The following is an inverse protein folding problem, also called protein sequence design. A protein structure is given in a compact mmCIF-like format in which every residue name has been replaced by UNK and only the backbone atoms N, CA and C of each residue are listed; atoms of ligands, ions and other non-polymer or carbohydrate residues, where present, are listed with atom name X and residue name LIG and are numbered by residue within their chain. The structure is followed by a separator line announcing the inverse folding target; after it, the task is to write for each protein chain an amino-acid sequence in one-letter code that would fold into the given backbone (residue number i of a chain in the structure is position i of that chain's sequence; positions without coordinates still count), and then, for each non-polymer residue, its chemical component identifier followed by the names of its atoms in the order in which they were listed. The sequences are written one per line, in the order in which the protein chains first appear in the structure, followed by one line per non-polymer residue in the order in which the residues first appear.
data_IF_267093503450
#
_entry.id   IF_267093503450
#
_cell.length_a   1.000
_cell.length_b   1.000
_cell.length_c   1.000
_cell.angle_alpha   90.00
_cell.angle_beta   90.00
_cell.angle_gamma   90.00
#
_symmetry.space_group_name_H-M   'P 1'
#
loop_
_entity.id
_entity.type
_entity.pdbx_description
1 polymer ?
#
# COMPACT_ATOMS: atom_id res chain seq x y z
N UNK A 1 -0.06 17.52 -43.26
CA UNK A 1 -0.53 16.64 -42.17
C UNK A 1 0.77 15.74 -41.60
N UNK A 2 1.22 16.17 -40.03
CA UNK A 2 1.67 15.53 -39.56
C UNK A 2 2.03 14.87 -39.18
N UNK A 3 3.53 13.85 -38.91
CA UNK A 3 3.98 12.38 -38.12
C UNK A 3 5.37 12.65 -38.49
N UNK A 4 5.54 13.20 -37.52
CA UNK A 4 7.35 13.82 -36.97
C UNK A 4 7.59 12.35 -36.40
N UNK A 5 8.91 10.93 -36.91
CA UNK A 5 9.66 10.61 -36.17
C UNK A 5 10.01 11.14 -35.38
N UNK A 6 10.78 11.04 -34.31
CA UNK A 6 11.38 11.53 -33.28
C UNK A 6 11.85 11.05 -31.98
N UNK A 7 13.23 10.34 -31.91
CA UNK A 7 14.32 9.98 -30.63
C UNK A 7 13.85 10.07 -29.35
N UNK A 8 13.43 8.76 -28.55
CA UNK A 8 13.49 7.99 -26.92
C UNK A 8 14.66 8.82 -26.38
N UNK A 9 15.84 9.04 -27.10
CA UNK A 9 16.56 9.49 -25.91
C UNK A 9 17.28 10.40 -26.35
N UNK A 10 16.79 11.77 -25.06
CA UNK A 10 17.08 13.50 -25.40
C UNK A 10 16.35 13.62 -23.46
N UNK A 11 16.62 12.77 -22.39
CA UNK A 11 15.77 13.69 -21.20
C UNK A 11 16.45 13.42 -19.98
N UNK A 12 18.11 12.83 -19.94
CA UNK A 12 18.64 12.79 -19.30
C UNK A 12 20.02 13.61 -18.85
N UNK A 13 19.97 14.83 -19.15
CA UNK A 13 21.15 16.01 -18.55
C UNK A 13 19.88 17.11 -18.35
N UNK A 14 19.90 17.69 -17.47
CA UNK A 14 19.94 18.73 -16.45
C UNK A 14 18.66 19.08 -15.32
N UNK A 15 19.30 18.47 -14.40
CA UNK A 15 18.78 19.07 -12.96
C UNK A 15 19.55 18.84 -11.89
N UNK A 16 20.54 19.79 -11.75
CA UNK A 16 21.35 20.13 -10.71
C UNK A 16 20.82 21.42 -10.51
N UNK A 17 19.47 21.42 -9.58
CA UNK A 17 18.65 22.40 -8.98
C UNK A 17 19.35 22.85 -7.79
N UNK A 18 19.47 23.57 -7.66
CA UNK A 18 19.99 24.34 -6.04
C UNK A 18 18.69 24.53 -5.80
N UNK A 19 17.87 23.71 -4.49
CA UNK A 19 16.54 24.40 -3.99
C UNK A 19 17.17 24.78 -2.68
N UNK A 20 16.42 26.30 -2.58
CA UNK A 20 16.72 27.33 -1.59
C UNK A 20 16.40 26.58 -0.51
N UNK A 21 16.41 26.70 1.20
CA UNK A 21 16.43 26.32 2.55
C UNK A 21 15.05 27.87 2.73
N UNK A 22 14.19 27.38 2.89
CA UNK A 22 13.42 28.48 3.95
C UNK A 22 12.68 27.49 5.12
N UNK A 23 13.23 27.68 6.11
CA UNK A 23 13.30 27.38 7.28
C UNK A 23 11.99 28.51 7.99
N UNK A 24 10.74 27.86 8.10
CA UNK A 24 9.58 28.73 8.09
C UNK A 24 9.56 28.60 9.69
N UNK A 25 10.22 27.81 10.81
CA UNK A 25 9.77 27.70 12.25
C UNK A 25 11.13 26.59 12.87
N UNK A 26 11.66 27.65 13.77
CA UNK A 26 12.65 26.28 14.32
C UNK A 26 12.46 26.41 15.67
N UNK A 27 13.05 25.40 16.82
CA UNK A 27 12.38 25.25 18.28
C UNK A 27 13.71 24.09 18.79
N UNK A 28 14.26 24.55 19.98
CA UNK A 28 15.47 23.98 20.48
C UNK A 28 14.81 23.54 22.09
N UNK A 29 15.36 22.26 22.50
CA UNK A 29 15.19 21.58 23.31
C UNK A 29 13.28 20.89 22.89
N UNK A 30 12.96 20.44 21.83
CA UNK A 30 11.43 19.97 21.07
C UNK A 30 12.00 18.20 21.67
N UNK A 31 10.93 17.72 21.91
CA UNK A 31 10.49 16.08 21.43
C UNK A 31 9.95 15.94 20.21
N UNK A 32 10.31 14.99 19.70
CA UNK A 32 10.41 14.31 18.04
C UNK A 32 8.17 14.49 18.03
N UNK A 33 7.84 13.95 18.89
CA UNK A 33 6.51 13.96 18.73
C UNK A 33 5.75 15.58 18.79
N UNK A 34 6.74 16.39 19.72
CA UNK A 34 6.22 17.88 19.70
C UNK A 34 6.72 18.59 18.46
N UNK A 35 7.47 17.97 17.63
CA UNK A 35 8.44 18.56 16.43
C UNK A 35 6.90 18.19 14.99
N UNK A 36 6.76 17.02 15.19
CA UNK A 36 5.90 16.68 13.95
C UNK A 36 4.33 17.21 14.33
N UNK A 37 4.01 17.51 15.76
CA UNK A 37 2.66 18.13 16.33
C UNK A 37 2.64 19.85 15.82
N UNK A 38 3.74 20.24 15.99
CA UNK A 38 4.41 21.59 15.43
C UNK A 38 3.89 21.97 13.78
N UNK A 39 4.60 20.65 13.04
CA UNK A 39 4.20 20.86 11.45
C UNK A 39 2.55 20.28 11.40
N UNK A 40 2.27 19.38 12.26
CA UNK A 40 0.75 19.24 12.43
C UNK A 40 -0.20 20.68 12.11
N UNK A 41 0.22 21.55 13.07
CA UNK A 41 -0.54 22.56 13.35
C UNK A 41 -0.10 23.78 12.77
N UNK A 42 1.16 24.03 11.93
CA UNK A 42 1.75 25.30 10.94
C UNK A 42 1.20 24.79 10.01
N UNK A 43 -0.07 25.87 9.42
CA UNK A 43 -0.49 26.02 8.12
C UNK A 43 0.46 25.44 6.49
N UNK A 44 1.37 26.49 6.73
CA UNK A 44 2.37 25.84 5.90
C UNK A 44 3.16 25.19 5.59
N UNK A 45 3.52 24.06 6.80
CA UNK A 45 4.68 23.23 6.94
C UNK A 45 4.20 22.06 6.18
N UNK A 46 5.13 21.62 5.61
CA UNK A 46 5.02 20.69 4.18
C UNK A 46 6.37 19.46 5.28
N UNK A 47 7.26 19.64 5.06
CA UNK A 47 8.32 19.04 6.51
C UNK A 47 8.92 19.21 7.45
N UNK A 48 9.77 18.39 8.16
CA UNK A 48 9.85 18.78 9.88
C UNK A 48 11.34 17.81 9.48
N UNK A 49 12.68 18.92 10.60
CA UNK A 49 14.18 17.65 10.41
C UNK A 49 13.86 17.58 12.12
N UNK A 50 14.51 16.49 12.08
CA UNK A 50 14.46 16.53 13.99
C UNK A 50 15.76 16.16 14.47
N UNK A 51 16.80 16.75 14.91
CA UNK A 51 17.84 15.91 15.44
C UNK A 51 18.09 15.58 16.56
N UNK A 52 18.03 14.20 16.94
CA UNK A 52 18.11 13.79 18.42
C UNK A 52 19.13 14.17 19.07
N UNK A 53 20.59 14.59 19.18
CA UNK A 53 21.95 15.07 19.70
C UNK A 53 21.18 16.07 20.16
N UNK A 54 20.64 17.16 19.33
CA UNK A 54 20.58 18.62 19.94
C UNK A 54 19.19 18.71 19.95
N UNK A 55 18.00 18.22 20.44
CA UNK A 55 16.36 18.27 20.26
C UNK A 55 16.54 19.29 19.43
N UNK A 56 16.78 19.53 18.27
CA UNK A 56 16.50 20.72 17.18
C UNK A 56 15.61 19.83 16.41
N UNK A 57 14.63 21.14 15.99
CA UNK A 57 13.19 21.04 15.31
C UNK A 57 13.00 22.04 14.53
N UNK A 58 13.03 21.66 13.11
CA UNK A 58 12.80 22.25 12.14
C UNK A 58 11.38 22.29 10.48
N UNK A 59 10.49 23.49 10.85
CA UNK A 59 9.78 23.35 10.28
C UNK A 59 10.32 23.86 8.59
N UNK A 60 9.52 22.95 7.72
CA UNK A 60 9.79 23.50 6.18
C UNK A 60 8.70 23.66 5.25
N UNK A 61 8.13 23.84 4.29
CA UNK A 61 7.30 24.50 3.31
C UNK A 61 7.29 23.75 2.02
N UNK A 62 8.95 23.59 2.07
CA UNK A 62 9.23 23.18 0.40
C UNK A 62 9.87 21.25 1.04
N UNK A 63 9.71 20.56 -0.40
CA UNK A 63 11.17 19.29 0.46
C UNK A 63 12.42 19.53 -0.17
N UNK A 64 13.18 19.15 0.85
CA UNK A 64 14.97 19.31 1.00
C UNK A 64 14.81 17.99 0.04
N UNK A 65 15.67 17.64 -1.23
CA UNK A 65 16.48 16.84 -2.11
C UNK A 65 17.87 17.69 -2.32
N UNK A 66 18.48 17.66 -0.87
CA UNK A 66 20.13 17.80 -1.31
C UNK A 66 20.86 16.42 -0.32
N UNK A 67 20.86 15.19 -1.56
CA UNK A 67 22.46 14.82 -1.29
C UNK A 67 23.31 15.35 -0.44
N UNK A 68 24.05 15.12 0.57
CA UNK A 68 24.91 15.21 1.62
C UNK A 68 24.94 16.59 2.33
N UNK A 69 24.68 16.10 3.74
CA UNK A 69 24.96 16.67 4.78
C UNK A 69 24.49 16.08 5.98
N UNK A 70 25.34 15.27 6.71
CA UNK A 70 25.22 14.32 7.60
C UNK A 70 24.33 14.59 8.51
N UNK A 71 23.45 13.49 8.72
CA UNK A 71 22.60 13.59 10.12
C UNK A 71 21.17 14.22 10.00
N UNK A 72 20.69 14.42 9.41
CA UNK A 72 19.46 15.35 9.35
C UNK A 72 18.37 14.38 8.65
N UNK A 73 17.63 13.57 9.12
CA UNK A 73 16.22 12.79 9.12
C UNK A 73 15.14 13.78 8.85
N UNK A 74 14.70 14.18 7.81
CA UNK A 74 13.48 14.99 7.39
C UNK A 74 12.24 13.92 7.69
N UNK A 75 11.08 14.21 8.05
CA UNK A 75 10.07 13.72 8.42
C UNK A 75 8.85 14.50 7.40
N UNK A 76 8.13 13.95 6.81
CA UNK A 76 7.16 14.77 6.10
C UNK A 76 5.77 15.10 7.24
N UNK A 77 5.14 16.22 7.60
CA UNK A 77 4.21 15.70 7.77
C UNK A 77 3.18 15.09 7.75
N UNK A 78 2.26 14.05 8.80
CA UNK A 78 1.57 13.16 9.50
C UNK A 78 0.76 13.68 8.84
N UNK A 79 -0.17 13.00 7.40
CA UNK A 79 -1.34 13.95 6.74
C UNK A 79 -1.03 14.24 5.49
N UNK A 80 0.81 13.54 4.81
CA UNK A 80 0.87 14.71 3.57
C UNK A 80 1.40 13.56 2.44
N UNK A 81 1.00 12.76 2.15
CA UNK A 81 2.22 12.11 0.64
C UNK A 81 0.77 11.69 -0.06
N UNK A 82 0.43 13.24 -0.70
CA UNK A 82 -0.49 13.40 -1.85
C UNK A 82 -0.19 12.36 -3.03
N UNK A 83 -0.38 11.06 -3.55
CA UNK A 83 -0.48 10.92 -4.77
C UNK A 83 -1.24 11.53 -4.49
N UNK A 84 -1.40 12.50 -6.43
CA UNK A 84 -2.53 13.73 -6.36
C UNK A 84 -4.12 13.45 -6.62
N UNK A 85 -4.18 12.09 -7.01
CA UNK A 85 -4.94 10.82 -7.37
C UNK A 85 -5.40 9.75 -6.83
N UNK A 86 -5.66 9.57 -5.61
CA UNK A 86 -5.30 7.90 -4.92
C UNK A 86 -7.10 7.67 -5.46
N UNK A 87 -6.19 6.52 -6.07
CA UNK A 87 -8.12 5.44 -6.51
C UNK A 87 -7.67 4.05 -6.64
N UNK A 88 -8.45 3.27 -7.02
CA UNK A 88 -7.96 1.78 -6.98
C UNK A 88 -7.49 1.47 -8.44
N UNK A 89 -6.19 0.54 -7.82
CA UNK A 89 -5.36 0.50 -8.69
C UNK A 89 -5.75 -0.71 -9.53
N UNK A 90 -6.52 -1.12 -10.20
CA UNK A 90 -7.09 -1.94 -10.63
C UNK A 90 -7.24 -3.71 -11.16
N UNK A 91 -8.16 -3.89 -9.37
CA UNK A 91 -8.04 -5.05 -9.17
C UNK A 91 -9.78 -5.10 -9.92
N UNK A 92 -10.63 -3.97 -9.42
CA UNK A 92 -12.27 -4.27 -9.91
C UNK A 92 -12.24 -4.03 -11.44
N UNK A 93 -11.50 -3.31 -11.93
CA UNK A 93 -11.84 -2.64 -13.48
C UNK A 93 -11.39 -3.58 -14.40
N UNK A 94 -10.24 -4.53 -14.00
CA UNK A 94 -9.35 -5.07 -14.97
C UNK A 94 -7.81 -4.44 -15.59
N UNK A 95 -7.93 -3.27 -14.82
CA UNK A 95 -6.45 -2.88 -15.16
C UNK A 95 -5.35 -3.63 -14.93
N UNK A 96 -5.84 -4.20 -13.61
CA UNK A 96 -4.86 -5.36 -13.25
C UNK A 96 -4.71 -6.79 -14.36
N UNK A 97 -3.59 -7.29 -15.05
CA UNK A 97 -3.92 -8.32 -15.71
C UNK A 97 -3.90 -9.47 -14.89
N UNK A 98 -5.13 -10.55 -15.40
CA UNK A 98 -5.42 -11.39 -14.79
C UNK A 98 -3.60 -12.19 -14.10
N UNK A 99 -2.86 -12.41 -15.18
CA UNK A 99 -1.30 -13.39 -15.00
C UNK A 99 -0.79 -12.44 -13.59
N UNK A 100 -0.99 -11.68 -13.36
CA UNK A 100 -0.55 -10.60 -11.98
C UNK A 100 -1.32 -10.85 -10.72
N UNK A 101 -2.15 -11.93 -10.90
CA UNK A 101 -2.42 -12.25 -9.63
C UNK A 101 -2.37 -13.68 -9.45
N UNK A 102 -1.66 -13.77 -8.54
CA UNK A 102 -1.57 -15.41 -8.05
C UNK A 102 -1.81 -16.03 -6.60
N UNK A 103 -2.01 -16.66 -6.01
CA UNK A 103 -2.58 -17.58 -4.54
C UNK A 103 -1.39 -18.53 -4.42
N UNK A 104 -1.78 -19.13 -2.97
CA UNK A 104 -0.97 -19.93 -2.51
C UNK A 104 -1.51 -21.66 -3.19
N UNK A 105 -2.45 -21.19 -3.47
CA UNK A 105 -3.83 -22.48 -3.65
C UNK A 105 -4.93 -21.99 -4.11
N UNK A 106 -6.02 -22.41 -4.49
CA UNK A 106 -7.36 -22.17 -4.86
C UNK A 106 -8.10 -23.17 -5.32
N UNK A 107 -9.41 -22.90 -4.71
CA UNK A 107 -10.57 -24.26 -4.14
C UNK A 107 -11.30 -24.49 -5.46
N UNK A 108 -11.43 -25.94 -6.37
CA UNK A 108 -12.06 -26.00 -7.32
C UNK A 108 -11.50 -26.82 -8.77
N UNK A 109 -12.20 -27.30 -9.41
CA UNK A 109 -11.92 -27.49 -10.72
C UNK A 109 -12.04 -26.06 -11.56
N UNK A 110 -11.16 -26.48 -12.79
CA UNK A 110 -11.68 -25.50 -14.10
C UNK A 110 -11.16 -23.97 -13.45
N UNK A 111 -10.58 -23.67 -13.10
CA UNK A 111 -10.49 -22.38 -11.91
C UNK A 111 -11.70 -21.62 -11.80
N UNK A 112 -12.80 -22.57 -11.10
CA UNK A 112 -13.73 -22.27 -9.79
C UNK A 112 -12.63 -21.26 -8.73
N UNK A 113 -13.14 -20.47 -8.32
CA UNK A 113 -12.13 -19.63 -7.50
C UNK A 113 -11.02 -19.43 -7.24
N UNK A 114 -10.36 -19.33 -8.57
CA UNK A 114 -8.78 -19.20 -8.73
C UNK A 114 -8.60 -17.51 -8.60
N UNK A 115 -7.40 -17.49 -8.19
CA UNK A 115 -6.84 -15.97 -8.02
C UNK A 115 -7.59 -14.59 -8.75
N UNK A 116 -7.77 -14.93 -9.82
CA UNK A 116 -8.55 -13.56 -10.99
C UNK A 116 -10.19 -13.42 -10.31
N UNK A 117 -10.44 -14.65 -9.10
CA UNK A 117 -12.02 -14.10 -9.26
C UNK A 117 -11.78 -13.34 -8.06
N UNK A 118 -10.63 -13.15 -7.07
CA UNK A 118 -10.28 -12.38 -6.15
C UNK A 118 -10.41 -10.52 -6.43
N UNK A 119 -11.31 -10.14 -7.61
CA UNK A 119 -11.47 -8.48 -7.68
C UNK A 119 -12.84 -8.22 -7.06
N UNK A 120 -12.72 -6.85 -6.41
CA UNK A 120 -13.80 -6.90 -6.02
C UNK A 120 -14.91 -6.75 -6.98
N UNK A 121 -15.91 -6.56 -6.18
CA UNK A 121 -17.22 -6.97 -6.53
C UNK A 121 -17.77 -7.93 -8.04
N UNK A 122 -16.58 -9.00 -7.72
CA UNK A 122 -16.63 -9.76 -8.69
C UNK A 122 -18.20 -10.85 -8.76
N UNK A 123 -18.88 -10.68 -9.17
CA UNK A 123 -20.46 -11.60 -9.35
C UNK A 123 -20.32 -12.83 -9.81
N UNK A 124 -21.72 -13.82 -9.66
CA UNK A 124 -21.54 -15.24 -10.25
C UNK A 124 -20.49 -16.21 -9.33
N UNK A 125 -21.30 -17.03 -9.37
CA UNK A 125 -20.73 -18.75 -9.58
C UNK A 125 -18.78 -18.90 -10.17
N UNK A 126 -17.89 -18.98 -9.41
CA UNK A 126 -17.58 -18.83 -8.01
C UNK A 126 -17.30 -16.93 -8.04
N UNK A 127 -18.02 -15.96 -6.92
CA UNK A 127 -17.28 -15.14 -6.54
C UNK A 127 -16.52 -14.59 -5.58
N UNK A 128 -15.22 -15.17 -5.27
CA UNK A 128 -14.05 -15.01 -5.04
C UNK A 128 -13.22 -15.44 -5.49
N UNK A 129 -11.52 -15.30 -4.85
CA UNK A 129 -10.62 -16.27 -4.60
C UNK A 129 -10.68 -17.21 -3.18
N UNK A 130 -10.62 -18.76 -3.09
CA UNK A 130 -10.88 -19.22 -1.98
C UNK A 130 -9.54 -20.05 -2.06
N UNK A 131 -9.14 -20.36 -0.97
CA UNK A 131 -7.86 -20.84 -0.86
C UNK A 131 -8.55 -22.69 -1.22
N UNK A 132 -7.27 -23.59 -1.72
CA UNK A 132 -7.45 -25.09 -1.34
C UNK A 132 -7.55 -25.28 0.25
N UNK A 133 -8.81 -25.77 0.85
CA UNK A 133 -8.64 -26.45 2.11
C UNK A 133 -7.81 -27.29 2.29
N UNK A 134 -7.50 -27.98 1.45
CA UNK A 134 -7.27 -29.64 1.50
C UNK A 134 -5.92 -29.73 1.09
N UNK A 135 -5.49 -28.58 1.20
CA UNK A 135 -3.72 -27.96 1.23
C UNK A 135 -3.33 -28.46 2.63
N UNK A 136 -1.98 -28.79 2.47
CA UNK A 136 -1.29 -29.04 3.69
C UNK A 136 -0.35 -27.29 4.35
N UNK A 137 -0.65 -26.22 2.99
CA UNK A 137 -0.33 -24.94 3.68
C UNK A 137 -1.52 -24.34 4.80
N UNK A 138 -1.09 -24.14 6.10
CA UNK A 138 -2.35 -23.59 6.98
C UNK A 138 -1.49 -22.24 6.88
N UNK A 139 -0.80 -21.02 5.99
CA UNK A 139 -0.79 -19.99 5.50
C UNK A 139 -0.98 -19.46 4.34
N UNK A 140 -2.28 -19.83 3.81
CA UNK A 140 -2.65 -19.06 3.07
C UNK A 140 -2.19 -17.74 2.27
N UNK A 141 -2.07 -17.46 1.00
CA UNK A 141 -1.82 -15.96 0.51
C UNK A 141 -2.59 -15.85 -1.02
N UNK A 142 -2.67 -14.57 -1.00
CA UNK A 142 -2.90 -13.77 -2.31
C UNK A 142 -2.47 -12.64 -3.28
N UNK A 143 -1.58 -12.54 -3.93
CA UNK A 143 -0.98 -11.34 -3.93
C UNK A 143 -1.01 -11.24 -5.75
N UNK A 144 -0.70 -9.35 -5.87
CA UNK A 144 -0.68 -8.83 -6.78
C UNK A 144 0.89 -8.45 -7.07
N UNK A 145 1.26 -8.79 -8.34
CA UNK A 145 2.56 -7.61 -9.12
C UNK A 145 1.51 -7.17 -9.68
N UNK A 146 2.35 -5.99 -9.34
CA UNK A 146 1.98 -4.22 -10.25
C UNK A 146 3.10 -4.13 -11.70
N UNK A 147 4.15 -5.40 -11.84
CA UNK A 147 4.98 -5.30 -13.04
C UNK A 147 6.27 -3.60 -12.35
N UNK A 148 6.11 -2.55 -11.93
CA UNK A 148 6.81 -1.87 -11.23
C UNK A 148 6.15 -1.54 -9.57
N UNK A 149 7.12 -0.34 -9.55
CA UNK A 149 7.36 0.05 -7.39
C UNK A 149 5.85 0.84 -7.90
N UNK A 150 4.73 0.77 -7.24
CA UNK A 150 3.55 1.75 -7.07
C UNK A 150 3.48 2.17 -5.49
N UNK A 151 2.52 3.03 -5.35
CA UNK A 151 2.38 3.61 -3.83
C UNK A 151 1.38 3.25 -3.40
N UNK A 152 0.98 2.24 -2.19
CA UNK A 152 -0.48 1.19 -1.91
C UNK A 152 -0.54 2.17 -0.56
N UNK A 153 -1.60 2.77 0.10
CA UNK A 153 -2.32 3.44 0.59
C UNK A 153 -2.83 2.63 1.57
N UNK A 154 -4.16 2.00 1.25
CA UNK A 154 -5.32 1.32 1.60
C UNK A 154 -5.43 0.11 0.79
N UNK A 155 -6.14 -1.09 1.53
CA UNK A 155 -6.88 -1.99 0.88
C UNK A 155 -8.20 -2.22 1.01
N UNK A 156 -9.05 -2.37 -0.07
CA UNK A 156 -10.71 -2.77 0.28
C UNK A 156 -10.73 -4.16 0.14
N UNK A 157 -11.50 -5.05 1.43
CA UNK A 157 -11.91 -6.45 1.09
C UNK A 157 -13.55 -6.68 0.94
N UNK A 158 -13.67 -8.18 0.40
CA UNK A 158 -15.11 -8.14 0.28
C UNK A 158 -15.36 -9.74 0.80
N UNK A 159 -16.47 -10.24 1.27
CA UNK A 159 -16.47 -11.85 1.31
C UNK A 159 -16.60 -12.71 -0.15
N UNK A 160 -17.15 -13.79 0.20
CA UNK A 160 -17.46 -14.85 -0.88
C UNK A 160 -18.49 -13.71 -2.28
N UNK A 161 -19.40 -12.96 -1.67
CA UNK A 161 -20.76 -12.59 -2.89
C UNK A 161 -21.81 -13.28 -2.74
N UNK A 162 -21.76 -14.60 -2.21
CA UNK A 162 -22.72 -15.43 -2.14
C UNK A 162 -23.72 -15.50 -0.71
N UNK A 163 -25.13 -14.72 -0.72
CA UNK A 163 -25.49 -14.64 0.35
C UNK A 163 -25.58 -16.35 0.96
N UNK A 164 -25.93 -16.62 0.40
CA UNK A 164 -25.59 -18.13 1.14
C UNK A 164 -24.59 -19.08 1.99
N UNK A 165 -23.40 -18.91 1.20
CA UNK A 165 -22.54 -18.93 2.24
C UNK A 165 -21.38 -17.56 2.68
N UNK A 166 -21.54 -18.00 4.09
CA UNK A 166 -20.88 -17.21 5.07
C UNK A 166 -19.61 -17.33 5.46
N UNK A 167 -18.59 -17.56 3.36
CA UNK A 167 -17.45 -18.04 3.73
C UNK A 167 -16.53 -16.45 3.81
N UNK A 168 -15.69 -15.95 4.24
CA UNK A 168 -14.87 -14.77 3.93
C UNK A 168 -13.54 -14.73 4.97
N UNK A 169 -12.71 -13.91 4.46
CA UNK A 169 -11.77 -13.95 5.88
C UNK A 169 -12.46 -12.81 6.76
N UNK A 170 -11.70 -12.86 7.71
CA UNK A 170 -12.39 -11.97 9.21
C UNK A 170 -11.11 -11.09 9.38
N UNK A 171 -9.61 -11.65 9.49
CA UNK A 171 -8.18 -10.65 10.19
C UNK A 171 -7.03 -11.25 8.74
N UNK A 172 -6.21 -10.60 8.57
CA UNK A 172 -5.30 -10.68 7.30
C UNK A 172 -3.91 -9.92 7.98
N UNK A 173 -2.49 -9.96 7.26
CA UNK A 173 -1.52 -9.54 7.80
C UNK A 173 -1.07 -9.12 5.85
N UNK A 174 -0.26 -7.63 6.08
CA UNK A 174 -0.14 -7.84 4.63
C UNK A 174 1.68 -7.77 4.97
N UNK A 175 2.15 -8.34 3.25
CA UNK A 175 3.57 -8.56 3.19
C UNK A 175 3.70 -7.90 1.91
N UNK A 176 4.86 -7.29 1.55
CA UNK A 176 5.14 -6.71 0.36
C UNK A 176 6.54 -6.87 0.02
N UNK A 177 6.81 -7.12 -1.38
CA UNK A 177 8.18 -7.39 -1.59
C UNK A 177 8.62 -6.31 -3.35
N UNK A 178 9.92 -6.83 -3.10
CA UNK A 178 10.27 -5.85 -4.62
C UNK A 178 10.53 -6.95 -5.95
N UNK A 179 11.21 -8.19 -5.52
CA UNK A 179 11.76 -9.46 -6.16
C UNK A 179 11.37 -10.45 -5.75
N UNK A 180 10.38 -10.68 -4.79
CA UNK A 180 9.46 -11.73 -5.03
C UNK A 180 9.75 -12.55 -3.89
N UNK A 181 11.21 -12.50 -3.33
CA UNK A 181 12.21 -13.47 -2.74
C UNK A 181 11.97 -13.45 -1.29
N UNK A 182 12.13 -11.87 -1.10
CA UNK A 182 12.17 -11.26 0.17
C UNK A 182 10.58 -10.44 0.43
N UNK A 183 10.86 -10.86 1.60
CA UNK A 183 8.97 -10.03 2.31
C UNK A 183 9.53 -9.25 3.30
N UNK A 184 8.81 -8.09 3.12
CA UNK A 184 8.57 -7.31 4.76
C UNK A 184 7.39 -7.37 5.14
N UNK A 185 7.03 -7.07 6.25
CA UNK A 185 5.51 -7.20 6.74
C UNK A 185 5.09 -5.75 6.68
N UNK A 186 3.99 -5.26 6.42
CA UNK A 186 3.35 -4.15 6.92
C UNK A 186 3.57 -4.31 8.43
N UNK A 187 4.30 -3.08 9.26
CA UNK A 187 4.19 -3.34 11.06
C UNK A 187 3.16 -2.16 11.72
N UNK A 188 3.22 -2.36 12.49
CA UNK A 188 3.00 -1.14 13.23
C UNK A 188 4.28 0.02 14.24
N UNK A 189 3.68 1.21 14.70
CA UNK A 189 5.07 1.72 14.92
C UNK A 189 6.41 1.12 16.16
N UNK A 190 5.72 0.45 16.93
CA UNK A 190 6.59 -1.05 17.03
C UNK A 190 7.23 -2.26 16.53
N UNK A 191 6.92 -2.12 15.43
CA UNK A 191 7.95 -3.26 14.51
C UNK A 191 6.86 -4.40 14.39
N UNK A 192 5.23 -4.60 15.20
CA UNK A 192 5.09 -5.87 15.25
C UNK A 192 4.36 -5.56 13.97
N UNK A 193 4.03 -7.19 13.11
CA UNK A 193 3.38 -7.25 11.82
C UNK A 193 1.34 -7.14 11.94
N UNK A 194 0.89 -5.91 11.31
CA UNK A 194 -0.34 -5.23 11.69
C UNK A 194 -1.39 -6.34 11.30
N UNK A 195 -2.39 -6.73 12.14
CA UNK A 195 -3.41 -7.58 11.77
C UNK A 195 -4.50 -6.21 10.95
N UNK A 196 -5.16 -6.63 10.09
CA UNK A 196 -5.95 -5.70 9.66
C UNK A 196 -7.13 -6.24 9.75
N UNK A 197 -8.44 -5.41 10.08
CA UNK A 197 -9.26 -5.80 9.79
C UNK A 197 -10.40 -6.73 8.61
N UNK A 198 -10.72 -7.80 8.89
CA UNK A 198 -11.33 -8.42 7.53
C UNK A 198 -12.68 -8.08 7.49
N UNK A 199 -13.73 -9.13 6.86
CA UNK A 199 -15.19 -8.81 6.71
C UNK A 199 -16.35 -9.61 8.04
N UNK A 200 -16.83 -8.75 8.05
CA UNK A 200 -18.22 -8.97 9.00
C UNK A 200 -19.20 -10.47 7.95
N UNK A 201 -19.79 -9.99 6.87
CA UNK A 201 -20.75 -10.78 6.26
C UNK A 201 -19.51 -10.89 4.42
N UNK A 202 -20.85 -11.38 3.59
CA UNK A 202 -20.35 -12.05 2.90
C UNK A 202 -20.07 -10.61 1.20
N UNK A 203 -20.51 -9.93 1.61
CA UNK A 203 -20.67 -8.56 0.29
C UNK A 203 -20.30 -7.46 0.71
N UNK A 204 -20.11 -7.25 2.23
CA UNK A 204 -20.11 -5.66 2.57
C UNK A 204 -18.50 -5.03 1.99
N UNK A 205 -18.20 -4.70 1.48
CA UNK A 205 -16.26 -3.95 1.44
C UNK A 205 -16.21 -3.53 2.58
N UNK A 206 -14.91 -3.38 3.37
CA UNK A 206 -14.23 -3.17 4.34
C UNK A 206 -13.26 -2.48 3.94
N UNK A 207 -12.79 -1.17 3.77
CA UNK A 207 -11.88 -0.74 3.99
C UNK A 207 -11.06 -1.02 4.95
N UNK A 208 -9.34 -0.81 4.76
CA UNK A 208 -8.10 -0.84 5.64
C UNK A 208 -6.72 0.12 5.30
N UNK A 209 -6.90 1.12 5.96
CA UNK A 209 -5.61 1.62 5.70
C UNK A 209 -4.38 1.43 6.41
N UNK A 210 -3.29 1.55 5.53
CA UNK A 210 -1.91 1.24 5.91
C UNK A 210 -1.33 2.41 6.77
N UNK A 211 -0.65 1.60 7.80
CA UNK A 211 0.00 3.18 8.71
C UNK A 211 0.85 4.10 7.88
N UNK A 212 1.29 3.84 6.61
CA UNK A 212 1.84 4.82 6.04
C UNK A 212 1.83 4.60 4.39
N UNK A 213 2.21 4.96 3.87
CA UNK A 213 2.19 5.26 2.00
C UNK A 213 3.67 3.96 1.54
N UNK A 214 2.92 2.93 1.39
CA UNK A 214 3.53 1.94 1.31
C UNK A 214 4.22 1.30 -0.39
N UNK A 215 5.55 1.91 -0.61
CA UNK A 215 5.96 2.00 -1.86
C UNK A 215 6.49 0.97 -2.32
N UNK A 216 6.00 -0.53 -2.91
CA UNK A 216 6.10 -1.65 -3.48
C UNK A 216 5.58 -2.35 -4.95
N UNK A 217 6.74 -2.77 -5.28
CA UNK A 217 6.09 -3.95 -6.79
C UNK A 217 5.05 -5.42 -6.09
N UNK A 218 5.24 -5.93 -5.22
CA UNK A 218 4.40 -6.86 -5.19
C UNK A 218 3.67 -6.83 -3.38
N UNK A 219 2.53 -7.30 -3.71
CA UNK A 219 1.85 -6.74 -2.36
C UNK A 219 1.09 -7.70 -1.93
N UNK A 220 0.91 -8.71 -1.36
CA UNK A 220 0.50 -10.36 -0.61
C UNK A 220 -0.71 -9.41 0.81
N UNK A 221 -1.50 -10.30 0.52
CA UNK A 221 -2.26 -10.58 1.59
C UNK A 221 -2.25 -12.31 2.22
N UNK A 222 -2.22 -11.83 3.26
CA UNK A 222 -2.09 -13.08 4.04
C UNK A 222 -3.23 -13.65 4.75
N UNK A 223 -4.23 -14.27 4.65
CA UNK A 223 -5.09 -14.37 5.58
C UNK A 223 -4.53 -14.76 7.01
N UNK A 224 -5.52 -14.53 8.36
CA UNK A 224 -5.16 -15.47 9.37
C UNK A 224 -6.15 -15.50 10.35
N UNK A 225 -6.85 -15.54 10.13
CA UNK A 225 -8.33 -16.02 10.22
C UNK A 225 -9.80 -15.84 9.62
N UNK A 226 -10.51 -16.52 9.45
CA UNK A 226 -11.88 -16.81 8.56
C UNK A 226 -13.10 -17.70 8.78
N UNK A 227 -14.01 -17.36 8.54
CA UNK A 227 -15.24 -18.23 8.91
C UNK A 227 -15.67 -18.44 7.79
N UNK A 228 -15.88 -20.42 7.93
CA UNK A 228 -16.24 -21.50 6.98
C UNK A 228 -15.49 -21.61 6.34
N UNK A 229 -14.59 -21.02 5.42
CA UNK A 229 -13.73 -21.28 4.29
C UNK A 229 -12.75 -19.35 3.83
N UNK A 230 -11.38 -19.45 3.65
CA UNK A 230 -10.83 -18.56 3.76
C UNK A 230 -11.09 -18.23 1.98
N UNK A 231 -12.04 -17.27 2.18
CA UNK A 231 -12.17 -16.74 0.27
C UNK A 231 -12.52 -15.24 0.33
N UNK A 232 -12.05 -14.59 0.17
CA UNK A 232 -12.03 -12.93 -0.18
C UNK A 232 -12.04 -12.77 -1.79
N UNK A 233 -12.21 -10.98 -1.79
CA UNK A 233 -12.19 -10.35 -3.00
C UNK A 233 -11.59 -9.16 -2.10
N UNK A 234 -11.14 -8.23 -3.19
CA UNK A 234 -10.49 -6.92 -2.67
C UNK A 234 -10.04 -6.05 -3.76
N UNK A 235 -9.51 -5.29 -3.74
CA UNK A 235 -9.12 -3.84 -4.07
C UNK A 235 -7.90 -2.96 -3.39
N UNK A 236 -6.95 -3.30 -4.47
CA UNK A 236 -5.83 -2.18 -3.80
C UNK A 236 -5.51 -0.54 -4.28
N UNK A 237 -5.67 0.36 -3.42
CA UNK A 237 -6.03 1.50 -3.29
C UNK A 237 -4.52 2.32 -3.21
N UNK A 238 -4.05 3.50 -4.21
CA UNK A 238 -2.84 3.63 -4.45
C UNK A 238 -2.91 4.90 -5.36
N UNK A 239 -1.24 5.16 -5.91
CA UNK A 239 -0.79 5.51 -7.79
C UNK A 239 0.40 5.12 -7.81
N UNK A 240 0.22 5.21 -8.87
CA UNK A 240 1.47 4.89 -9.86
C UNK A 240 2.53 6.14 -9.93
#
# INVERSE_FOLDING_TARGET
MNKVTGNRYAYAKQYKSTVKFQVIRSSQRASYIKCAAACLNEENCRYFSYTRDTRQCELSDESIVSINEENLTYHRRSGDSFCSLEGPLGMEDGCIPDESITASSFYGNLGSHAPVRARLNTEGYAAAWCNDATSDNISPWIQVDFNRKVTVTSLISQGRGEYYYYQRVTKYQVTYSNDGQSWDHVTDALGTPMKFPGNKDANTPVASTLPFALRTRILRINPTEWNNHCCMRFEVIGCF
#
